data_IF_146107182284
#
_entry.id   IF_146107182284
#
_cell.length_a   1.000
_cell.length_b   1.000
_cell.length_c   1.000
_cell.angle_alpha   90.00
_cell.angle_beta   90.00
_cell.angle_gamma   90.00
#
_symmetry.space_group_name_H-M   'P 1'
#
loop_
_entity.id
_entity.type
_entity.pdbx_description
1 polymer ?
#
# COMPACT_ATOMS: atom_id res chain seq x y z
N UNK A 1 -21.67 6.25 6.14
CA UNK A 1 -21.67 6.94 5.13
C UNK A 1 -21.33 5.55 4.38
N UNK A 2 -22.07 5.26 2.96
CA UNK A 2 -22.17 4.46 2.71
C UNK A 2 -20.99 5.01 1.33
N UNK A 3 -19.98 4.47 1.54
CA UNK A 3 -18.72 5.03 0.68
C UNK A 3 -18.51 3.53 -0.26
N UNK A 4 -19.69 3.37 -1.19
CA UNK A 4 -19.11 2.87 -2.23
C UNK A 4 -18.19 2.74 -3.00
N UNK A 5 -18.02 4.28 -3.44
CA UNK A 5 -16.60 4.39 -4.12
C UNK A 5 -15.79 6.10 -3.27
N UNK A 6 -14.76 5.98 -2.90
CA UNK A 6 -13.64 7.08 -2.64
C UNK A 6 -12.51 7.09 -2.61
N UNK A 7 -12.06 8.41 -3.23
CA UNK A 7 -10.86 8.92 -3.07
C UNK A 7 -10.07 9.35 -2.48
N UNK A 8 -8.80 9.14 -1.49
CA UNK A 8 -8.17 9.41 -0.61
C UNK A 8 -7.06 10.35 -1.56
N UNK A 9 -6.75 11.23 -1.59
CA UNK A 9 -5.62 11.80 -1.69
C UNK A 9 -4.67 12.65 -0.85
N UNK A 10 -3.30 12.06 -0.79
CA UNK A 10 -2.40 11.92 0.57
C UNK A 10 -1.60 12.30 -0.25
N UNK A 11 -1.04 13.13 0.60
CA UNK A 11 0.35 14.38 0.46
C UNK A 11 1.23 14.06 2.25
N UNK A 12 2.64 13.54 1.79
CA UNK A 12 2.97 13.05 3.16
C UNK A 12 4.27 14.25 2.55
N UNK A 13 4.93 14.88 3.47
CA UNK A 13 6.43 15.72 3.75
C UNK A 13 7.30 15.07 4.57
N UNK A 14 8.63 14.31 4.50
CA UNK A 14 9.22 14.04 4.66
C UNK A 14 10.34 14.69 4.80
N UNK A 15 10.96 15.18 6.18
CA UNK A 15 12.08 15.96 7.05
C UNK A 15 12.92 15.84 7.20
N UNK A 16 14.33 16.55 6.84
CA UNK A 16 15.30 15.81 7.46
C UNK A 16 16.51 16.36 6.43
N UNK A 17 17.54 15.75 6.65
CA UNK A 17 18.72 15.97 5.51
C UNK A 17 19.10 14.52 5.26
N UNK A 18 20.11 14.99 3.97
CA UNK A 18 20.75 13.96 3.14
C UNK A 18 19.89 12.54 2.89
N UNK A 19 20.43 11.61 2.59
CA UNK A 19 19.62 10.61 1.61
C UNK A 19 19.57 9.90 2.84
N UNK A 20 18.26 9.35 2.57
CA UNK A 20 17.92 7.98 3.45
C UNK A 20 16.96 7.33 2.89
N UNK A 21 17.22 6.03 3.29
CA UNK A 21 16.20 5.05 2.53
C UNK A 21 14.71 4.90 3.94
N UNK A 22 13.48 4.34 2.71
CA UNK A 22 12.55 4.58 3.10
C UNK A 22 11.73 3.29 2.46
N UNK A 23 10.60 2.94 3.48
CA UNK A 23 10.24 1.73 3.53
C UNK A 23 8.66 1.86 4.20
N UNK A 24 7.86 1.73 3.34
CA UNK A 24 6.50 2.03 3.78
C UNK A 24 5.83 0.48 3.31
N UNK A 25 4.86 0.06 4.09
CA UNK A 25 4.26 -1.59 4.50
C UNK A 25 2.90 -1.04 4.90
N UNK A 26 1.86 -2.06 4.18
CA UNK A 26 0.70 -1.94 3.65
C UNK A 26 -0.01 -3.76 4.15
N UNK A 27 -0.65 -3.60 5.40
CA UNK A 27 -0.81 -4.91 5.76
C UNK A 27 -2.30 -5.21 5.54
N UNK A 28 -2.61 -6.08 4.47
CA UNK A 28 -4.10 -6.44 4.04
C UNK A 28 -4.33 -7.24 5.05
N UNK A 29 -5.75 -7.56 5.09
CA UNK A 29 -6.76 -8.93 6.19
C UNK A 29 -6.29 -10.33 5.06
N UNK A 30 -6.59 -11.01 5.87
CA UNK A 30 -6.60 -12.21 5.11
C UNK A 30 -8.04 -11.97 3.86
N UNK A 31 -7.59 -13.00 2.76
CA UNK A 31 -8.74 -13.35 1.86
C UNK A 31 -8.53 -11.79 0.70
N UNK A 32 -7.38 -11.12 0.68
CA UNK A 32 -7.14 -9.82 0.02
C UNK A 32 -5.86 -10.65 -1.16
N UNK A 33 -6.27 -10.61 -2.36
CA UNK A 33 -5.07 -10.43 -3.88
C UNK A 33 -4.84 -8.99 -3.78
N UNK A 34 -3.14 -9.24 -4.19
CA UNK A 34 -2.37 -8.00 -4.96
C UNK A 34 -1.87 -8.00 -5.84
N UNK A 35 -2.34 -7.14 -6.72
CA UNK A 35 -0.83 -7.14 -7.91
C UNK A 35 -0.38 -5.95 -7.97
N UNK A 36 0.67 -6.11 -7.72
CA UNK A 36 2.01 -4.91 -7.98
C UNK A 36 1.84 -4.15 -9.53
N UNK A 37 1.76 -3.19 -9.86
CA UNK A 37 2.37 -2.24 -11.18
C UNK A 37 3.54 -1.36 -10.68
N UNK A 38 3.90 -0.78 -11.84
CA UNK A 38 4.91 0.44 -11.88
C UNK A 38 4.55 1.56 -11.26
N UNK A 39 2.79 2.10 -11.45
CA UNK A 39 2.67 3.03 -10.75
C UNK A 39 1.88 2.86 -9.22
N UNK A 40 1.88 1.87 -8.60
CA UNK A 40 1.29 1.43 -7.73
C UNK A 40 0.88 -0.08 -6.97
N UNK A 41 -0.14 -0.35 -6.82
CA UNK A 41 -0.61 -1.29 -7.04
C UNK A 41 -2.47 -1.55 -6.61
N UNK A 42 -2.75 -2.74 -7.24
CA UNK A 42 -4.28 -3.30 -6.46
C UNK A 42 -4.50 -3.92 -5.80
N UNK A 43 -5.11 -3.94 -4.89
CA UNK A 43 -5.84 -4.81 -3.90
C UNK A 43 -7.14 -5.69 -4.02
N UNK A 44 -7.76 -6.57 -3.97
CA UNK A 44 -9.03 -7.21 -4.44
C UNK A 44 -9.46 -7.82 -3.15
N UNK A 45 -10.51 -7.89 -2.42
CA UNK A 45 -11.09 -9.02 -1.48
C UNK A 45 -11.84 -10.02 -2.12
N UNK A 46 -11.33 -11.35 -1.57
CA UNK A 46 -12.38 -12.07 -2.82
C UNK A 46 -13.78 -12.39 -1.69
N UNK A 47 -14.08 -11.89 -0.67
CA UNK A 47 -15.63 -11.80 -0.07
C UNK A 47 -16.49 -10.89 -0.35
N UNK A 48 -15.96 -9.67 -0.29
CA UNK A 48 -16.59 -8.17 0.00
C UNK A 48 -17.03 -7.60 -1.68
N UNK A 49 -16.04 -7.79 -2.48
CA UNK A 49 -15.74 -7.26 -3.88
C UNK A 49 -15.19 -6.29 -3.72
N UNK A 50 -14.63 -5.83 -2.87
CA UNK A 50 -13.77 -4.66 -2.54
C UNK A 50 -12.65 -4.57 -3.50
N UNK A 51 -12.70 -3.60 -4.39
CA UNK A 51 -11.07 -2.86 -4.86
C UNK A 51 -10.49 -2.03 -3.98
N UNK A 52 -9.10 -2.21 -3.72
CA UNK A 52 -8.51 -0.78 -3.32
C UNK A 52 -7.25 -0.93 -4.30
N UNK A 53 -7.36 0.45 -5.09
CA UNK A 53 -6.52 1.15 -5.76
C UNK A 53 -5.03 1.93 -4.96
N UNK A 54 -3.97 1.49 -4.99
CA UNK A 54 -3.18 2.51 -4.53
C UNK A 54 -2.10 3.13 -6.18
N UNK A 55 -2.40 4.14 -6.23
CA UNK A 55 -1.53 5.19 -7.42
C UNK A 55 -0.42 6.08 -6.98
N UNK A 56 0.41 5.88 -7.32
CA UNK A 56 1.95 7.01 -7.08
C UNK A 56 0.84 8.63 -8.02
N UNK A 57 1.08 9.42 -7.42
CA UNK A 57 1.01 10.34 -8.41
C UNK A 57 2.08 11.55 -8.71
N UNK A 58 3.20 11.35 -7.84
CA UNK A 58 4.58 11.69 -7.68
C UNK A 58 5.42 10.56 -7.14
N UNK A 59 5.87 9.74 -7.99
CA UNK A 59 6.54 8.72 -7.72
C UNK A 59 8.34 8.92 -6.91
N UNK A 60 8.13 8.35 -6.24
CA UNK A 60 9.71 8.28 -5.96
C UNK A 60 10.75 7.59 -6.80
N UNK A 61 11.91 8.25 -7.15
CA UNK A 61 12.72 7.54 -7.61
C UNK A 61 12.90 6.38 -7.41
N UNK A 62 13.47 5.22 -8.14
CA UNK A 62 13.80 4.04 -8.37
C UNK A 62 13.18 3.32 -7.02
N UNK A 63 11.65 3.32 -6.87
CA UNK A 63 11.11 2.83 -5.63
C UNK A 63 10.81 1.34 -6.32
N UNK A 64 10.58 0.32 -5.50
CA UNK A 64 10.11 -1.06 -5.48
C UNK A 64 8.93 -1.57 -4.95
N UNK A 65 8.26 -1.91 -5.15
CA UNK A 65 7.32 -2.89 -5.01
C UNK A 65 7.24 -4.00 -4.79
N UNK A 66 7.12 -4.43 -3.75
CA UNK A 66 7.09 -6.09 -2.88
C UNK A 66 5.77 -7.06 -2.56
N UNK A 67 5.01 -7.38 -2.71
CA UNK A 67 4.05 -8.61 -2.18
C UNK A 67 4.61 -9.93 -1.76
N UNK A 68 4.20 -9.74 -0.36
CA UNK A 68 4.73 -10.51 0.23
C UNK A 68 3.86 -11.20 1.14
N UNK A 69 3.96 -12.71 1.33
CA UNK A 69 2.85 -13.96 2.19
C UNK A 69 3.43 -13.18 3.77
N UNK A 70 1.81 -12.83 4.48
CA UNK A 70 2.30 -13.02 5.93
C UNK A 70 1.13 -13.75 6.23
N UNK A 71 1.31 -14.54 7.68
CA UNK A 71 0.71 -15.19 8.34
C UNK A 71 -0.18 -14.49 9.49
N UNK A 72 -1.37 -14.22 9.63
CA UNK A 72 -2.48 -13.66 10.27
C UNK A 72 -3.03 -14.75 11.54
N UNK A 73 -2.84 -14.49 12.89
CA UNK A 73 -3.82 -15.16 13.85
C UNK A 73 -4.69 -14.50 14.38
N UNK A 74 -5.95 -14.94 13.65
CA UNK A 74 -7.05 -13.71 14.38
C UNK A 74 -7.35 -14.52 15.21
N UNK A 75 -7.22 -15.59 15.82
CA UNK A 75 -7.80 -16.39 17.23
C UNK A 75 -6.41 -17.89 17.75
N UNK A 76 -6.52 -17.90 18.63
CA UNK A 76 -5.67 -19.11 19.07
C UNK A 76 -5.86 -20.47 18.32
N UNK A 77 -4.65 -20.79 17.62
CA UNK A 77 -4.80 -21.93 16.56
C UNK A 77 -5.14 -21.52 15.41
N UNK A 78 -5.64 -20.91 15.05
CA UNK A 78 -6.02 -20.42 14.00
C UNK A 78 -4.62 -19.55 12.92
N UNK A 79 -4.13 -20.31 11.75
CA UNK A 79 -3.34 -19.06 11.16
C UNK A 79 -4.05 -19.08 9.53
N UNK A 80 -4.25 -17.80 9.05
CA UNK A 80 -4.18 -17.43 7.94
C UNK A 80 -3.49 -16.71 6.60
N UNK A 81 -3.33 -16.97 5.71
CA UNK A 81 -2.59 -16.35 4.92
C UNK A 81 -3.21 -14.98 4.59
N UNK A 82 -2.08 -13.90 4.80
CA UNK A 82 -2.26 -12.29 4.44
C UNK A 82 -1.36 -12.02 3.37
N UNK A 83 -1.63 -10.58 3.42
CA UNK A 83 -0.58 -10.18 1.85
C UNK A 83 0.21 -8.63 2.53
N UNK A 84 1.05 -8.41 2.37
CA UNK A 84 1.90 -7.25 2.98
C UNK A 84 2.55 -6.21 1.68
N UNK A 85 2.32 -5.59 1.67
CA UNK A 85 2.67 -4.37 0.49
C UNK A 85 3.76 -4.10 0.70
N UNK A 86 5.16 -3.87 0.74
CA UNK A 86 6.26 -2.96 1.18
C UNK A 86 6.98 -2.62 -0.40
N UNK A 87 6.66 -1.03 -0.09
CA UNK A 87 7.41 0.13 -1.14
C UNK A 87 8.85 0.97 -0.45
N UNK A 88 9.86 0.09 -1.16
CA UNK A 88 11.05 0.31 -0.72
C UNK A 88 11.65 1.83 -1.57
N UNK A 89 12.06 2.83 -1.22
CA UNK A 89 13.12 3.62 -1.92
C UNK A 89 14.17 4.65 -1.26
N UNK A 90 14.88 4.76 -2.32
CA UNK A 90 15.58 6.03 -1.12
C UNK A 90 15.74 7.35 -2.19
N UNK A 91 15.79 8.68 -1.44
CA UNK A 91 16.13 9.74 -1.68
C UNK A 91 16.30 10.61 -0.96
N UNK A 92 16.81 11.87 -1.44
CA UNK A 92 16.94 13.16 0.12
C UNK A 92 15.70 13.89 0.27
N UNK A 93 16.11 14.08 1.76
CA UNK A 93 15.28 14.92 1.98
C UNK A 93 15.90 16.37 2.51
N UNK A 94 14.84 17.09 2.56
CA UNK A 94 12.90 17.26 2.76
C UNK A 94 13.11 16.77 0.96
N UNK A 95 11.37 15.88 0.86
CA UNK A 95 10.76 15.73 -0.30
C UNK A 95 9.37 15.46 -0.05
N UNK A 96 8.64 15.46 -0.93
CA UNK A 96 7.75 15.42 -0.27
C UNK A 96 7.06 13.96 -1.67
N UNK A 97 5.70 13.40 -1.22
CA UNK A 97 5.28 11.85 -1.42
C UNK A 97 3.88 12.22 -1.90
N UNK A 98 3.37 12.19 -2.72
CA UNK A 98 1.51 12.26 -2.99
C UNK A 98 1.50 10.53 -3.54
N UNK A 99 0.02 10.27 -3.33
CA UNK A 99 -0.60 9.35 -3.42
C UNK A 99 -2.12 9.37 -3.43
N UNK A 100 -2.53 8.35 -4.20
CA UNK A 100 -4.26 8.40 -4.26
C UNK A 100 -4.13 6.94 -3.80
N UNK A 101 -5.60 6.68 -2.51
CA UNK A 101 -6.07 5.10 -2.27
C UNK A 101 -7.46 5.52 -2.67
N UNK A 102 -7.84 4.66 -3.68
CA UNK A 102 -9.35 4.90 -4.29
C UNK A 102 -9.80 3.10 -4.11
N UNK A 103 -10.82 3.79 -3.24
CA UNK A 103 -12.04 2.39 -2.28
C UNK A 103 -12.68 2.15 -3.67
N UNK A 104 -13.02 0.78 -4.36
CA UNK A 104 -14.69 0.80 -5.36
C UNK A 104 -15.07 -0.52 -4.67
N UNK A 105 -16.30 -0.69 -5.05
CA UNK A 105 -17.42 -1.44 -4.95
C UNK A 105 -17.63 -2.51 -5.86
#
# INVERSE_FOLDING_TARGET
MALSNGTFQIEDRLEGRGRHRFLASFHLAPGWSVTAREDGWTGRSQEGGLILNFLWRRRPEASRTQVEDDLHSPSYGLTQKARTVRIEWEGDVPCRLRYELTLLR
#
